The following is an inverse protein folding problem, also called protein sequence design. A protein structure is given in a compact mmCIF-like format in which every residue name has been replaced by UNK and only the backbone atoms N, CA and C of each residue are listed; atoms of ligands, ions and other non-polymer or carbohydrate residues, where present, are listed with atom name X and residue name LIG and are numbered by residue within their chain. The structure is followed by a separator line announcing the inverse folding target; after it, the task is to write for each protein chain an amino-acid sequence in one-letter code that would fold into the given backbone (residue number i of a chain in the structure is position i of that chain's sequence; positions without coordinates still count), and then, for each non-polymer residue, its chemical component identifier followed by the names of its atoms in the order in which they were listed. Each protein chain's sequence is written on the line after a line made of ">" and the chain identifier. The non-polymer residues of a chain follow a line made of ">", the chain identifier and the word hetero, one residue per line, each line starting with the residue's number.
data_IF_788507194639
#
_entry.id   IF_788507194639
#
_cell.length_a   1.000
_cell.length_b   1.000
_cell.length_c   1.000
_cell.angle_alpha   90.00
_cell.angle_beta   90.00
_cell.angle_gamma   90.00
#
_symmetry.space_group_name_H-M   'P 1'
#
loop_
_entity.id
_entity.type
_entity.pdbx_description
1 polymer ?
#
# COMPACT_ATOMS: atom_id res chain seq x y z
N UNK A 1 -11.20 -26.89 7.62
CA UNK A 1 -10.31 -26.26 8.10
C UNK A 1 -10.25 -24.68 7.77
N UNK A 2 -9.93 -23.72 8.94
CA UNK A 2 -9.73 -22.34 8.89
C UNK A 2 -8.61 -22.18 8.19
N UNK A 3 -9.09 -21.20 6.96
CA UNK A 3 -7.86 -20.85 5.95
C UNK A 3 -6.75 -19.84 6.81
N UNK A 4 -5.70 -20.56 6.96
CA UNK A 4 -4.78 -19.59 7.36
C UNK A 4 -4.69 -18.03 6.44
N UNK A 5 -4.65 -16.92 7.76
CA UNK A 5 -5.12 -15.61 7.92
C UNK A 5 -3.30 -15.06 6.81
N UNK A 6 -3.39 -15.22 5.74
CA UNK A 6 -2.29 -15.01 5.13
C UNK A 6 -1.65 -13.55 5.23
N UNK A 7 -2.70 -12.56 5.51
CA UNK A 7 -2.55 -10.88 6.16
C UNK A 7 -1.50 -11.41 7.42
N UNK A 8 -2.25 -12.12 8.39
CA UNK A 8 -0.92 -11.76 9.63
C UNK A 8 0.10 -12.50 9.58
N UNK A 9 0.43 -13.80 8.19
CA UNK A 9 1.55 -14.22 8.38
C UNK A 9 2.43 -13.39 7.47
N UNK A 10 2.05 -12.44 6.48
CA UNK A 10 2.43 -11.66 6.11
C UNK A 10 2.98 -10.36 6.84
N UNK A 11 1.92 -9.59 7.76
CA UNK A 11 2.62 -8.78 8.49
C UNK A 11 3.74 -9.48 9.77
N UNK A 12 3.21 -10.23 10.10
CA UNK A 12 4.52 -10.94 10.95
C UNK A 12 5.53 -11.57 10.31
N UNK A 13 5.67 -11.76 9.36
CA UNK A 13 6.87 -12.27 8.17
C UNK A 13 7.99 -11.05 7.91
N UNK A 14 7.06 -9.88 7.01
CA UNK A 14 7.42 -8.34 7.15
C UNK A 14 8.37 -7.65 9.03
N UNK A 15 7.24 -7.57 10.25
CA UNK A 15 7.80 -7.35 11.03
C UNK A 15 9.25 -8.44 11.79
N UNK A 16 8.88 -9.39 11.37
CA UNK A 16 10.24 -10.25 11.83
C UNK A 16 11.23 -10.11 11.11
N UNK A 17 11.47 -9.81 9.58
CA UNK A 17 12.22 -8.98 8.72
C UNK A 17 12.86 -7.86 9.30
N UNK A 18 12.11 -7.06 9.67
CA UNK A 18 12.27 -6.08 10.26
C UNK A 18 13.54 -5.94 11.21
N UNK A 19 13.04 -6.87 12.34
CA UNK A 19 13.98 -7.09 13.99
C UNK A 19 14.98 -7.75 12.68
N UNK A 20 15.56 -8.88 11.77
CA UNK A 20 16.53 -9.42 11.41
C UNK A 20 17.05 -8.58 10.96
N UNK A 21 16.55 -7.29 9.87
CA UNK A 21 17.86 -6.56 9.65
C UNK A 21 18.16 -5.01 10.67
N UNK A 22 17.69 -4.83 11.86
CA UNK A 22 18.18 -4.21 12.73
C UNK A 22 19.42 -4.72 13.42
N UNK A 23 19.99 -6.15 13.33
CA UNK A 23 20.55 -6.91 13.70
C UNK A 23 22.04 -6.90 13.53
N UNK A 24 21.83 -6.18 11.96
CA UNK A 24 22.81 -6.09 10.62
C UNK A 24 23.55 -5.20 11.13
N UNK A 25 24.90 -4.68 10.41
CA UNK A 25 25.77 -3.55 10.51
C UNK A 25 24.81 -2.77 9.59
N UNK A 26 25.00 -1.65 9.88
CA UNK A 26 24.20 -0.19 9.12
C UNK A 26 24.98 -0.16 7.64
N UNK A 27 26.09 -0.64 7.39
CA UNK A 27 26.15 -0.50 5.69
C UNK A 27 25.80 -1.45 4.94
N UNK A 28 25.24 -3.13 6.05
CA UNK A 28 24.64 -4.32 5.16
C UNK A 28 22.92 -3.74 5.13
N UNK A 29 22.78 -3.34 6.39
CA UNK A 29 21.23 -3.40 6.13
C UNK A 29 20.96 -2.18 4.96
N UNK A 30 21.52 -0.95 4.77
CA UNK A 30 21.33 0.51 4.31
C UNK A 30 21.44 -0.38 2.64
N UNK A 31 22.50 -1.50 2.52
CA UNK A 31 22.60 -1.94 0.99
C UNK A 31 21.66 -2.92 0.80
N UNK A 32 20.74 -3.27 1.60
CA UNK A 32 19.59 -4.57 1.71
C UNK A 32 18.30 -3.62 1.24
N UNK A 33 18.19 -2.73 2.29
CA UNK A 33 17.03 -1.81 1.92
C UNK A 33 17.14 -0.92 0.79
N UNK A 34 18.60 -0.41 -0.01
CA UNK A 34 18.73 0.23 -1.33
C UNK A 34 18.34 -0.32 -2.18
N UNK A 35 18.71 -2.04 -2.49
CA UNK A 35 18.71 -3.07 -3.41
C UNK A 35 16.81 -3.58 -3.47
N UNK A 36 16.19 -3.57 -2.57
CA UNK A 36 15.13 -3.81 -2.22
C UNK A 36 13.65 -2.88 -2.86
N UNK A 37 14.37 -1.29 -2.51
CA UNK A 37 13.56 0.05 -2.89
C UNK A 37 13.23 0.06 -4.04
N UNK A 38 11.95 0.79 -4.15
CA UNK A 38 11.80 1.18 -5.31
C UNK A 38 11.98 2.76 -5.65
N UNK A 39 13.03 3.18 -5.33
CA UNK A 39 13.54 4.35 -5.36
C UNK A 39 13.99 4.62 -7.17
N UNK A 40 14.01 5.88 -7.36
CA UNK A 40 13.52 6.48 -8.83
C UNK A 40 15.36 6.06 -9.57
N UNK A 41 16.35 5.79 -8.96
CA UNK A 41 17.44 5.00 -9.38
C UNK A 41 17.02 3.52 -9.57
N UNK A 42 16.67 2.97 -9.48
CA UNK A 42 16.58 1.53 -9.14
C UNK A 42 15.04 1.33 -10.28
N UNK A 43 14.27 2.09 -10.45
CA UNK A 43 13.21 1.44 -11.45
C UNK A 43 13.48 2.55 -12.53
N UNK A 44 14.51 3.56 -12.37
CA UNK A 44 15.06 3.76 -14.47
C UNK A 44 16.17 2.87 -14.65
N UNK A 45 16.91 2.13 -13.57
CA UNK A 45 17.76 1.02 -14.46
C UNK A 45 17.49 -0.12 -14.46
N UNK A 46 15.41 -0.23 -14.51
CA UNK A 46 15.01 -1.37 -15.22
C UNK A 46 14.89 -2.50 -14.00
N UNK A 47 14.94 -1.69 -12.68
CA UNK A 47 14.93 -3.21 -11.39
C UNK A 47 13.10 -3.00 -11.03
N UNK A 48 12.24 -3.91 -12.18
CA UNK A 48 11.31 -3.63 -12.00
C UNK A 48 11.23 -5.06 -10.92
N UNK A 49 11.55 -5.42 -10.18
CA UNK A 49 11.76 -6.76 -9.58
C UNK A 49 11.23 -6.04 -7.87
N UNK A 50 11.80 -4.99 -7.55
CA UNK A 50 11.29 -3.84 -6.71
C UNK A 50 10.02 -3.82 -6.41
N UNK A 51 9.22 -3.65 -7.00
CA UNK A 51 7.75 -3.19 -7.34
C UNK A 51 6.93 -4.51 -6.20
N UNK A 52 8.08 -5.67 -6.17
CA UNK A 52 7.29 -6.79 -4.99
C UNK A 52 8.26 -7.22 -3.92
N UNK A 53 9.47 -6.79 -4.15
CA UNK A 53 10.55 -6.55 -2.62
C UNK A 53 10.84 -5.66 -1.84
N UNK A 54 10.28 -4.52 -2.54
CA UNK A 54 10.09 -3.02 -1.37
C UNK A 54 8.44 -3.47 -0.80
N UNK A 55 7.69 -4.11 -1.32
CA UNK A 55 6.19 -4.29 -0.69
C UNK A 55 6.62 -5.88 0.96
N UNK A 56 7.62 -6.29 0.72
CA UNK A 56 7.96 -7.23 2.09
C UNK A 56 9.15 -6.93 2.87
N UNK A 57 9.61 -5.77 2.62
CA UNK A 57 10.89 -4.84 3.35
C UNK A 57 10.07 -3.25 4.20
N UNK A 58 11.00 -3.28 5.39
CA UNK A 58 10.52 -2.00 5.82
C UNK A 58 11.91 -1.65 6.73
N UNK A 59 12.16 -0.19 6.63
CA UNK A 59 13.06 0.45 7.09
C UNK A 59 13.40 0.40 8.72
N UNK A 60 11.73 0.33 9.53
CA UNK A 60 12.25 0.08 10.94
C UNK A 60 11.02 -1.47 11.19
N UNK A 61 10.96 -1.62 12.09
CA UNK A 61 10.43 -2.15 13.05
C UNK A 61 8.98 -1.54 12.94
N UNK A 62 7.89 -2.23 12.34
CA UNK A 62 6.51 -1.15 12.32
C UNK A 62 5.94 -1.18 13.81
N UNK A 63 5.52 0.37 14.40
CA UNK A 63 5.26 0.72 15.42
C UNK A 63 3.59 -0.36 15.63
N UNK A 64 3.64 -1.17 16.82
CA UNK A 64 2.56 -2.00 17.58
C UNK A 64 1.37 -1.19 16.77
N UNK A 65 1.06 0.05 17.09
CA UNK A 65 -0.66 0.22 16.85
C UNK A 65 -0.67 0.21 14.52
N UNK A 66 0.46 0.24 14.31
CA UNK A 66 0.52 0.40 12.66
C UNK A 66 0.69 -1.45 12.27
N UNK A 67 1.22 -2.27 12.92
CA UNK A 67 1.46 -3.39 12.77
C UNK A 67 0.14 -4.05 12.89
N UNK A 68 -0.64 -3.67 14.15
CA UNK A 68 -1.93 -4.23 13.83
C UNK A 68 -3.18 -3.49 13.75
N UNK A 69 -2.70 -2.26 13.17
CA UNK A 69 -3.90 -1.88 11.91
C UNK A 69 -3.49 -2.67 10.56
N UNK A 70 -2.64 -3.04 10.25
CA UNK A 70 -2.49 -3.68 8.94
C UNK A 70 -2.89 -5.31 9.10
N UNK A 71 -2.56 -5.93 10.01
CA UNK A 71 -3.29 -7.33 10.30
C UNK A 71 -4.90 -6.81 10.55
N UNK A 72 -5.13 -6.18 10.84
CA UNK A 72 -7.03 -5.64 10.84
C UNK A 72 -7.57 -5.63 9.70
N UNK A 73 -7.03 -5.06 8.62
CA UNK A 73 -7.44 -4.24 7.33
C UNK A 73 -7.53 -5.49 6.39
N UNK A 74 -5.92 -5.90 6.80
CA UNK A 74 -5.92 -7.13 5.73
C UNK A 74 -6.72 -8.06 6.22
N UNK A 75 -6.63 -8.73 7.82
CA UNK A 75 -7.56 -9.82 7.88
C UNK A 75 -8.92 -9.82 7.53
N UNK A 76 -9.43 -8.29 7.34
CA UNK A 76 -10.86 -8.19 6.93
C UNK A 76 -11.07 -8.28 5.64
N UNK A 77 -10.33 -7.51 4.96
CA UNK A 77 -10.03 -7.82 3.64
C UNK A 77 -10.37 -9.44 2.82
N UNK A 78 -9.60 -9.73 3.87
CA UNK A 78 -9.55 -11.99 3.79
C UNK A 78 -10.73 -12.47 3.85
N UNK A 79 -11.48 -12.11 5.01
CA UNK A 79 -12.68 -12.54 5.91
C UNK A 79 -13.80 -11.84 4.74
N UNK A 80 -13.65 -10.40 4.06
CA UNK A 80 -15.00 -9.86 3.48
C UNK A 80 -14.89 -10.38 1.69
N UNK A 81 -13.85 -10.35 1.48
CA UNK A 81 -13.63 -10.99 -0.45
C UNK A 81 -12.94 -12.04 -0.67
N UNK A 82 -11.89 -12.36 0.30
CA UNK A 82 -11.03 -13.69 0.06
C UNK A 82 -9.24 -13.14 -0.02
N UNK A 83 -8.81 -14.63 0.37
CA UNK A 83 -7.45 -13.82 0.50
C UNK A 83 -6.59 -13.55 -0.75
N UNK A 84 -7.14 -14.29 -1.81
CA UNK A 84 -6.22 -14.03 -3.16
C UNK A 84 -6.55 -12.31 -4.00
N UNK A 85 -7.96 -12.09 -3.88
CA UNK A 85 -8.54 -10.63 -3.81
C UNK A 85 -7.83 -9.74 -2.86
N UNK A 86 -7.47 -9.64 -1.73
CA UNK A 86 -7.02 -9.25 -1.21
C UNK A 86 -4.88 -9.32 -1.00
N UNK A 87 -4.96 -10.02 -1.60
CA UNK A 87 -2.89 -9.69 -2.59
C UNK A 87 -3.15 -9.79 -3.72
N UNK A 88 -4.24 -9.37 -4.62
CA UNK A 88 -4.30 -8.39 -5.68
C UNK A 88 -4.28 -7.02 -6.02
N UNK A 89 -5.49 -6.89 -4.59
CA UNK A 89 -5.51 -5.20 -4.69
C UNK A 89 -4.41 -4.86 -3.80
N UNK A 90 -4.13 -5.38 -2.87
CA UNK A 90 -2.67 -4.70 -2.46
C UNK A 90 -1.72 -4.71 -3.12
N UNK A 91 -1.11 -5.55 -3.96
CA UNK A 91 -0.08 -5.52 -5.12
C UNK A 91 -0.22 -4.91 -6.25
N UNK A 92 -1.78 -4.25 -6.76
CA UNK A 92 -1.96 -3.80 -7.57
C UNK A 92 -1.77 -2.22 -7.41
N UNK A 93 -2.48 -2.08 -6.22
CA UNK A 93 -2.61 -0.53 -5.52
C UNK A 93 -1.32 -0.41 -5.19
N UNK A 94 -0.08 -1.38 -4.52
CA UNK A 94 1.40 -0.97 -4.28
C UNK A 94 1.94 -0.31 -5.41
N UNK A 95 1.84 -1.75 -6.53
CA UNK A 95 2.70 -1.21 -7.74
C UNK A 95 2.16 0.05 -8.34
N UNK A 96 0.94 0.27 -8.55
CA UNK A 96 0.30 1.14 -9.85
C UNK A 96 0.60 2.63 -8.81
N UNK A 97 0.34 2.68 -7.32
CA UNK A 97 1.00 4.36 -6.62
C UNK A 97 2.53 4.05 -6.70
N UNK A 98 3.17 3.28 -6.67
CA UNK A 98 4.87 3.17 -7.19
C UNK A 98 5.06 3.87 -8.34
N UNK A 99 4.41 3.51 -9.75
CA UNK A 99 4.61 3.64 -10.60
C UNK A 99 4.07 4.91 -11.02
N UNK A 100 3.52 5.71 -10.37
CA UNK A 100 2.28 7.15 -10.46
C UNK A 100 3.82 8.31 -9.96
N UNK A 101 4.55 7.76 -8.34
CA UNK A 101 5.32 8.10 -7.88
C UNK A 101 6.66 8.59 -9.04
N UNK A 102 6.86 7.06 -9.32
CA UNK A 102 8.10 6.91 -9.71
C UNK A 102 7.80 7.85 -11.54
N UNK A 103 6.52 8.00 -11.73
CA UNK A 103 6.58 9.01 -13.36
C UNK A 103 6.50 10.35 -12.72
N UNK A 104 6.06 10.36 -11.25
CA UNK A 104 6.16 12.41 -10.87
C UNK A 104 7.55 12.58 -11.54
N UNK A 105 8.47 11.12 -10.32
CA UNK A 105 10.03 11.73 -10.32
C UNK A 105 10.82 11.66 -11.11
N UNK A 106 10.64 10.81 -12.00
CA UNK A 106 11.64 10.29 -13.31
C UNK A 106 12.31 11.57 -13.44
N UNK A 107 12.20 12.52 -14.04
CA UNK A 107 13.07 13.54 -14.69
C UNK A 107 13.84 14.42 -13.79
N UNK A 108 13.10 14.22 -11.79
CA UNK A 108 14.27 14.73 -11.35
C UNK A 108 15.56 14.53 -11.16
N UNK A 109 16.54 15.74 -11.29
CA UNK A 109 17.88 15.70 -11.06
C UNK A 109 18.68 15.86 -9.53
N UNK A 110 17.73 15.66 -8.49
CA UNK A 110 17.58 15.98 -7.47
C UNK A 110 18.44 14.59 -6.81
N UNK A 111 19.76 14.56 -6.62
CA UNK A 111 20.32 12.92 -5.95
C UNK A 111 19.65 12.51 -4.94
N UNK A 112 19.17 13.12 -3.80
CA UNK A 112 18.65 13.07 -2.51
C UNK A 112 17.54 12.57 -2.52
N UNK A 113 16.58 12.94 -3.76
CA UNK A 113 15.13 12.58 -4.00
C UNK A 113 15.18 10.94 -4.80
N UNK A 114 16.00 11.15 -6.02
CA UNK A 114 16.31 10.30 -6.41
C UNK A 114 16.75 8.37 -5.55
N UNK A 115 17.75 9.01 -4.65
CA UNK A 115 18.35 7.91 -4.58
C UNK A 115 17.42 7.54 -2.75
N UNK A 116 16.59 8.48 -2.66
CA UNK A 116 15.53 8.17 -0.84
C UNK A 116 14.40 6.91 -1.29
N UNK A 117 14.97 6.19 0.06
CA UNK A 117 14.25 4.87 0.06
C UNK A 117 12.82 4.77 0.23
N UNK A 118 11.81 4.24 -0.82
CA UNK A 118 10.82 3.62 -0.76
C UNK A 118 10.48 2.13 -0.36
N UNK A 119 10.36 1.72 0.28
CA UNK A 119 9.94 0.73 1.26
C UNK A 119 9.33 0.11 2.18
N UNK A 120 8.45 -0.36 2.27
CA UNK A 120 7.25 -0.84 3.11
C UNK A 120 6.10 -1.50 2.59
N UNK A 121 4.96 -1.68 3.29
CA UNK A 121 4.11 -2.21 3.33
C UNK A 121 2.77 -1.08 3.50
N UNK A 122 2.99 0.00 3.02
CA UNK A 122 2.30 0.88 3.42
C UNK A 122 0.73 1.28 2.05
N UNK A 123 1.93 1.41 0.51
CA UNK A 123 1.27 2.00 -0.48
C UNK A 123 -0.01 0.59 -0.65
N UNK A 124 0.39 -0.83 -0.42
CA UNK A 124 -0.57 -1.82 -0.45
C UNK A 124 -1.60 -1.56 0.32
N UNK A 125 -1.34 -1.18 1.93
CA UNK A 125 -2.18 -1.18 3.19
C UNK A 125 -2.96 -0.04 2.34
N UNK A 126 -3.03 1.36 2.33
CA UNK A 126 -3.96 2.16 1.91
C UNK A 126 -4.72 1.68 0.53
N UNK A 127 -4.13 0.86 -0.15
CA UNK A 127 -4.86 0.69 -1.40
C UNK A 127 -6.14 -0.53 -0.99
N UNK A 128 -5.77 -1.55 0.19
CA UNK A 128 -6.57 -2.63 0.58
C UNK A 128 -7.32 -1.90 1.41
N UNK A 129 -7.17 -0.66 2.25
CA UNK A 129 -8.03 0.52 3.42
C UNK A 129 -9.35 1.09 2.11
N UNK A 130 -8.91 1.79 0.96
CA UNK A 130 -9.99 2.21 0.01
C UNK A 130 -11.08 1.05 -0.72
N UNK A 131 -9.99 -0.23 -1.11
CA UNK A 131 -10.91 -1.16 -1.17
C UNK A 131 -12.58 -1.48 -0.29
N UNK A 132 -12.26 -1.89 0.64
CA UNK A 132 -12.50 -1.87 1.91
C UNK A 132 -13.99 -1.41 2.12
N UNK A 133 -13.55 0.06 1.47
CA UNK A 133 -15.01 0.75 1.34
C UNK A 133 -16.38 0.43 1.03
N UNK A 134 -15.99 -0.73 0.08
CA UNK A 134 -17.19 -1.35 -1.00
C UNK A 134 -17.56 -2.32 0.27
N UNK A 135 -17.20 -2.66 1.50
CA UNK A 135 -18.24 -3.28 2.36
C UNK A 135 -18.52 -3.11 3.33
N UNK A 136 -18.61 -1.11 3.55
CA UNK A 136 -19.61 -0.67 3.98
C UNK A 136 -20.78 -0.50 3.24
N UNK A 137 -22.40 -0.10 4.38
CA UNK A 137 -23.60 0.04 3.23
C UNK A 137 -23.66 0.98 2.83
N UNK A 138 -24.08 1.16 1.28
CA UNK A 138 -24.52 1.69 0.69
C UNK A 138 -24.81 3.01 1.00
N UNK A 139 -24.53 3.94 0.18
CA UNK A 139 -25.72 5.56 0.58
C UNK A 139 -24.68 6.73 1.55
N UNK A 140 -24.61 7.09 2.26
CA UNK A 140 -24.07 8.05 2.61
C UNK A 140 -23.17 8.03 3.53
N UNK A 141 -22.97 6.81 4.17
CA UNK A 141 -22.22 6.11 5.26
C UNK A 141 -20.95 6.20 4.23
N UNK A 142 -20.98 5.22 3.81
CA UNK A 142 -19.85 5.07 2.50
C UNK A 142 -19.17 5.73 1.63
N UNK A 143 -20.29 7.03 1.19
CA UNK A 143 -19.76 8.07 0.80
C UNK A 143 -18.74 9.16 1.75
N UNK A 144 -18.93 9.33 2.78
CA UNK A 144 -18.42 10.15 3.77
C UNK A 144 -17.03 9.33 4.44
N UNK A 145 -16.95 8.06 4.52
CA UNK A 145 -15.89 7.09 4.89
C UNK A 145 -15.15 6.81 4.04
N UNK A 146 -14.90 7.26 2.83
CA UNK A 146 -14.23 7.49 1.28
C UNK A 146 -13.67 8.84 1.27
N UNK A 147 -14.56 10.19 1.70
CA UNK A 147 -14.56 11.05 1.89
C UNK A 147 -13.10 11.38 2.73
N UNK A 148 -13.69 10.89 4.17
CA UNK A 148 -12.64 11.21 5.25
C UNK A 148 -11.24 10.20 4.76
N UNK A 149 -11.17 9.23 4.62
CA UNK A 149 -10.27 8.65 4.32
C UNK A 149 -9.34 9.79 3.18
N UNK A 150 -10.04 10.09 2.18
CA UNK A 150 -9.09 10.77 1.15
C UNK A 150 -8.78 12.36 1.82
N UNK A 151 -9.66 12.87 2.69
CA UNK A 151 -8.95 14.20 3.56
C UNK A 151 -7.96 13.53 4.52
N UNK A 152 -7.72 12.80 5.30
CA UNK A 152 -7.15 11.80 6.08
C UNK A 152 -5.50 11.76 4.96
N UNK A 153 -5.77 11.49 4.31
CA UNK A 153 -4.51 10.73 3.43
C UNK A 153 -3.89 11.92 2.41
N UNK A 154 -4.75 13.39 2.33
CA UNK A 154 -4.50 14.58 1.79
C UNK A 154 -3.60 15.01 2.61
N UNK A 155 -4.16 15.22 4.12
CA UNK A 155 -3.73 16.59 5.03
C UNK A 155 -1.78 16.13 5.34
N UNK A 156 -1.54 15.38 4.97
CA UNK A 156 -0.02 15.15 4.86
C UNK A 156 0.59 15.75 3.21
N UNK A 157 0.05 15.62 2.68
CA UNK A 157 0.71 16.41 1.40
C UNK A 157 0.26 17.70 1.07
N UNK A 158 -0.58 18.02 1.91
CA UNK A 158 -0.94 19.70 2.54
C UNK A 158 0.05 20.08 3.37
N UNK A 159 0.75 19.53 3.95
CA UNK A 159 1.91 20.36 5.01
C UNK A 159 3.53 20.84 4.30
N UNK A 160 4.17 21.76 5.10
CA UNK A 160 5.02 22.06 4.72
C UNK A 160 6.24 21.14 5.12
N UNK A 161 6.84 20.42 4.05
CA UNK A 161 7.61 19.37 4.46
C UNK A 161 7.38 17.67 3.85
N UNK A 162 5.99 17.93 2.82
CA UNK A 162 5.58 16.89 2.57
C UNK A 162 6.72 16.08 1.87
N UNK A 163 6.53 14.43 1.85
CA UNK A 163 7.33 14.00 1.17
C UNK A 163 6.83 13.34 -0.04
N UNK A 164 7.27 12.50 -1.02
CA UNK A 164 6.98 11.65 -1.91
C UNK A 164 6.18 10.56 -2.00
N UNK A 165 6.38 9.80 -0.69
CA UNK A 165 5.61 8.98 -0.18
C UNK A 165 4.13 9.21 0.79
N UNK A 166 3.89 10.78 1.17
CA UNK A 166 2.92 10.99 1.40
C UNK A 166 2.27 10.96 -0.10
N UNK A 167 2.65 11.11 -1.11
CA UNK A 167 1.63 11.76 -2.23
C UNK A 167 1.76 10.09 -2.78
N UNK A 168 2.14 8.85 -2.83
CA UNK A 168 2.26 7.48 -2.69
C UNK A 168 0.83 7.08 -1.67
N UNK A 169 1.16 7.54 -0.67
CA UNK A 169 -0.13 7.59 0.18
C UNK A 169 -1.39 7.66 -0.41
N UNK A 170 -1.40 8.63 -1.02
CA UNK A 170 -2.89 9.12 -0.88
C UNK A 170 -3.55 8.88 -2.79
N UNK A 171 -1.92 8.31 -3.41
CA UNK A 171 -2.41 7.56 -4.76
C UNK A 171 -2.92 6.12 -4.35
N UNK A 172 -2.30 5.56 -3.48
CA UNK A 172 -2.44 4.07 -3.18
C UNK A 172 -4.43 4.08 -2.84
N UNK A 173 -4.47 5.15 -1.86
CA UNK A 173 -5.75 5.10 -1.21
C UNK A 173 -6.93 5.08 -2.13
N UNK A 174 -6.86 6.03 -3.48
CA UNK A 174 -7.47 6.78 -4.48
C UNK A 174 -7.38 5.42 -5.49
N UNK A 175 -6.36 4.41 -5.61
CA UNK A 175 -6.43 3.45 -6.27
C UNK A 175 -7.60 2.67 -5.91
N UNK A 176 -7.19 2.33 -4.39
CA UNK A 176 -8.42 1.05 -3.59
C UNK A 176 -9.97 1.80 -3.93
N UNK A 177 -10.19 3.44 -3.89
CA UNK A 177 -11.63 3.14 -3.61
C UNK A 177 -12.28 3.88 -5.33
N UNK A 178 -10.78 3.37 -5.82
CA UNK A 178 -11.32 3.23 -7.29
C UNK A 178 -11.92 1.97 -8.09
N UNK A 179 -10.87 1.01 -6.94
CA UNK A 179 -11.66 -0.99 -7.11
C UNK A 179 -13.11 -0.91 -6.43
N UNK A 180 -13.05 0.17 -5.26
CA UNK A 180 -14.76 -0.11 -4.53
C UNK A 180 -15.58 0.33 -5.08
N UNK A 181 -15.50 1.40 -5.88
CA UNK A 181 -16.13 1.96 -7.12
C UNK A 181 -16.89 1.06 -8.69
N UNK A 182 -15.37 0.17 -8.67
CA UNK A 182 -15.68 -0.32 -9.59
C UNK A 182 -16.56 -1.73 -9.24
N UNK A 183 -16.19 -2.23 -8.13
CA UNK A 183 -16.75 -2.97 -7.64
C UNK A 183 -18.53 -2.74 -7.44
N UNK A 184 -18.85 -1.49 -7.24
CA UNK A 184 -19.98 -1.46 -7.13
C UNK A 184 -20.97 -1.11 -8.69
N UNK A 185 -19.79 -0.31 -9.43
CA UNK A 185 -20.66 -0.74 -10.72
C UNK A 185 -21.30 -2.38 -11.67
N UNK A 186 -20.33 -3.12 -11.06
CA UNK A 186 -20.64 -3.92 -11.16
C UNK A 186 -21.53 -5.20 -10.52
N UNK A 187 -21.77 -4.34 -9.41
CA UNK A 187 -22.93 -5.29 -8.58
C UNK A 187 -24.30 -4.40 -9.32
N UNK A 188 -24.19 -3.31 -9.24
CA UNK A 188 -25.65 -2.47 -9.87
C UNK A 188 -25.94 -3.36 -11.10
N UNK A 189 -24.80 -3.26 -12.54
CA UNK A 189 -25.39 -4.11 -12.99
C UNK A 189 -25.84 -5.43 -13.31
N UNK A 190 -25.73 -6.75 -12.50
CA UNK A 190 -26.16 -7.41 -11.73
C UNK A 190 -27.23 -7.70 -11.50
N UNK A 191 -27.83 -6.23 -10.54
CA UNK A 191 -28.87 -6.26 -10.38
C UNK A 191 -30.02 -6.03 -11.16
N UNK A 192 -29.97 -5.20 -12.29
CA UNK A 192 -30.48 -4.91 -13.27
C UNK A 192 -30.93 -5.53 -14.60
N UNK A 193 -29.92 -6.79 -14.58
CA UNK A 193 -30.37 -8.06 -15.87
C UNK A 193 -31.37 -9.09 -14.67
N UNK A 194 -31.50 -9.12 -13.96
CA UNK A 194 -32.75 -9.75 -13.24
C UNK A 194 -34.06 -9.41 -13.04
N UNK A 195 -34.46 -7.90 -13.42
CA UNK A 195 -35.64 -7.26 -13.26
C UNK A 195 -36.19 -7.26 -14.64
#
# INVERSE_FOLDING_TARGET
>A
MNPIPLGAVYAGGVQLGAYALERMDAAERERLLRTCSTNVDNLAAGRWETLLSSAVVVEEPMPLPYALLLVAVLGYAEYAYGAWWTAAVFLFGHATATLLVYGALRRTTDPRTRRALDVGTSYGFNAVLGALTSALPRGAVRTAARAGLLALAAAPVLKRGRTFTDAGHLAALGIGIGVSLALDCLSGVKHQKIA
#
